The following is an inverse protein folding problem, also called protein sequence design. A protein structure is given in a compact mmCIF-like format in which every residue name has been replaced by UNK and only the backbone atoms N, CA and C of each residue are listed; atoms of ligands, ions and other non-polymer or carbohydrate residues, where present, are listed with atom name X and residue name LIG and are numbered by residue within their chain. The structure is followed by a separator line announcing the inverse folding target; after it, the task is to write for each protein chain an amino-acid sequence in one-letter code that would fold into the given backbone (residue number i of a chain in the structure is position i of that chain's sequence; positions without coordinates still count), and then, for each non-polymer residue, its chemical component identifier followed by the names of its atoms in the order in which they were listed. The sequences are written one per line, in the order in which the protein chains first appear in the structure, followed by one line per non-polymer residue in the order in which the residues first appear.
data_IF_845025828507
#
_entry.id   IF_845025828507
#
_cell.length_a   1.000
_cell.length_b   1.000
_cell.length_c   1.000
_cell.angle_alpha   90.00
_cell.angle_beta   90.00
_cell.angle_gamma   90.00
#
_symmetry.space_group_name_H-M   'P 1'
#
loop_
_entity.id
_entity.type
_entity.pdbx_description
1 polymer ?
#
# COMPACT_ATOMS: atom_id res chain seq x y z
N UNK A 1 -23.53 -3.52 -15.88
CA UNK A 1 -22.20 -2.84 -15.99
C UNK A 1 -22.15 -2.28 -14.72
N UNK A 2 -21.07 -2.39 -13.75
CA UNK A 2 -20.64 -1.44 -12.63
C UNK A 2 -20.92 0.03 -12.80
N UNK A 3 -21.41 1.03 -12.33
CA UNK A 3 -22.00 2.76 -12.88
C UNK A 3 -19.92 3.20 -12.35
N UNK A 4 -19.34 3.43 -13.28
CA UNK A 4 -18.55 4.32 -12.69
C UNK A 4 -18.46 5.31 -11.72
N UNK A 5 -17.08 5.47 -10.78
CA UNK A 5 -17.70 5.90 -9.52
C UNK A 5 -16.63 7.39 -9.58
N UNK A 6 -16.24 8.38 -9.97
CA UNK A 6 -15.36 9.16 -9.55
C UNK A 6 -14.83 9.12 -8.17
N UNK A 7 -15.39 9.15 -7.56
CA UNK A 7 -15.08 9.47 -6.02
C UNK A 7 -13.74 8.07 -5.49
N UNK A 8 -14.23 7.21 -6.45
CA UNK A 8 -12.99 5.91 -6.13
C UNK A 8 -11.79 5.95 -6.88
N UNK A 9 -12.07 6.60 -7.98
CA UNK A 9 -11.15 6.53 -9.35
C UNK A 9 -10.44 8.04 -8.83
N UNK A 10 -10.30 8.88 -8.19
CA UNK A 10 -9.89 10.09 -7.55
C UNK A 10 -9.01 9.52 -6.16
N UNK A 11 -10.05 8.48 -5.63
CA UNK A 11 -9.07 8.05 -4.42
C UNK A 11 -7.70 7.27 -4.78
N UNK A 12 -8.14 6.22 -5.33
CA UNK A 12 -6.71 5.25 -6.51
C UNK A 12 -5.71 6.11 -6.83
N UNK A 13 -6.10 7.03 -7.35
CA UNK A 13 -4.99 8.19 -8.01
C UNK A 13 -4.11 8.72 -6.86
N UNK A 14 -4.83 9.21 -6.18
CA UNK A 14 -4.23 9.77 -4.57
C UNK A 14 -3.17 8.61 -3.92
N UNK A 15 -4.23 7.61 -3.34
CA UNK A 15 -3.78 6.45 -2.90
C UNK A 15 -2.45 6.27 -3.59
N UNK A 16 -2.30 6.34 -4.71
CA UNK A 16 -0.80 5.56 -4.96
C UNK A 16 0.17 6.73 -5.13
N UNK A 17 -0.31 7.94 -5.31
CA UNK A 17 0.90 9.37 -5.28
C UNK A 17 0.91 8.95 -3.53
N UNK A 18 0.32 8.55 -2.56
CA UNK A 18 0.85 8.85 -1.41
C UNK A 18 1.47 7.63 -0.70
N UNK A 19 1.71 6.52 -1.51
CA UNK A 19 2.63 5.50 -1.43
C UNK A 19 3.80 5.68 -2.34
N UNK A 20 3.88 6.10 -3.35
CA UNK A 20 5.11 6.90 -3.56
C UNK A 20 6.05 7.71 -2.77
N UNK A 21 5.08 8.30 -2.44
CA UNK A 21 5.48 10.16 -1.30
C UNK A 21 6.33 9.61 -0.17
N UNK A 22 5.75 8.14 0.10
CA UNK A 22 6.45 7.74 1.36
C UNK A 22 7.75 7.12 1.01
N UNK A 23 7.74 6.66 -0.03
CA UNK A 23 9.30 6.16 -0.83
C UNK A 23 10.28 7.41 -1.07
N UNK A 24 9.76 8.38 -1.67
CA UNK A 24 10.57 9.77 -1.48
C UNK A 24 11.18 10.80 -0.52
N UNK A 25 10.10 10.31 0.70
CA UNK A 25 10.78 11.09 2.05
C UNK A 25 12.24 11.14 2.04
N UNK A 26 12.96 10.02 2.24
CA UNK A 26 14.64 10.48 1.82
C UNK A 26 15.57 11.81 0.75
N UNK A 27 14.40 12.18 0.16
CA UNK A 27 14.93 13.21 -0.68
C UNK A 27 14.29 14.59 0.14
N UNK A 28 14.66 14.81 0.52
CA UNK A 28 14.72 16.34 1.59
C UNK A 28 13.62 16.45 2.47
N UNK A 29 13.29 14.98 2.84
CA UNK A 29 12.30 15.11 4.30
C UNK A 29 12.68 14.24 4.87
N UNK A 30 14.03 14.37 5.74
CA UNK A 30 14.36 13.35 6.80
C UNK A 30 14.18 13.89 7.89
N UNK A 31 13.71 15.19 8.37
CA UNK A 31 13.90 15.79 9.60
C UNK A 31 12.60 15.15 9.98
N UNK A 32 12.65 14.88 11.73
CA UNK A 32 12.06 14.00 12.70
C UNK A 32 11.22 14.33 13.79
N UNK A 33 11.53 16.12 13.94
CA UNK A 33 10.73 16.90 14.39
C UNK A 33 10.03 18.03 14.26
N UNK A 34 8.67 18.26 15.04
CA UNK A 34 7.67 19.38 15.05
C UNK A 34 6.59 19.17 14.02
N UNK A 35 6.49 19.79 13.03
CA UNK A 35 5.24 20.27 11.91
C UNK A 35 5.73 19.18 11.10
N UNK A 36 6.99 18.97 10.77
CA UNK A 36 7.48 17.85 9.50
C UNK A 36 7.49 16.38 10.06
N UNK A 37 7.58 16.44 11.22
CA UNK A 37 7.06 14.78 11.68
C UNK A 37 5.78 14.18 11.68
N UNK A 38 4.67 15.67 11.81
CA UNK A 38 2.96 15.59 11.59
C UNK A 38 3.34 15.24 10.33
N UNK A 39 3.84 15.55 9.31
CA UNK A 39 3.57 15.90 8.13
C UNK A 39 3.98 13.95 7.52
N UNK A 40 4.87 13.86 8.39
CA UNK A 40 5.30 12.53 7.65
C UNK A 40 4.32 11.08 8.32
N UNK A 41 4.04 11.41 9.35
CA UNK A 41 3.05 10.39 10.02
C UNK A 41 2.07 10.32 9.44
N UNK A 42 1.71 11.55 8.76
CA UNK A 42 0.20 11.69 7.57
C UNK A 42 0.56 10.76 6.45
N UNK A 43 1.40 10.98 5.59
CA UNK A 43 2.40 9.92 4.53
C UNK A 43 2.33 8.59 4.67
N UNK A 44 3.32 8.23 6.26
CA UNK A 44 3.50 6.55 6.05
C UNK A 44 2.07 5.92 6.56
N UNK A 45 3.00 4.73 5.99
CA UNK A 45 1.83 3.47 6.21
C UNK A 45 0.44 4.07 5.13
N UNK A 46 0.78 4.62 4.03
CA UNK A 46 -0.29 5.27 2.68
C UNK A 46 -0.79 3.29 2.50
N UNK A 47 -0.26 2.59 2.36
CA UNK A 47 -0.76 1.56 1.89
C UNK A 47 -1.92 0.96 2.38
N UNK A 48 -2.74 1.39 3.48
CA UNK A 48 -4.15 1.20 3.48
C UNK A 48 -5.10 1.86 3.47
N UNK A 49 -5.09 2.86 2.34
CA UNK A 49 -5.86 3.44 1.72
C UNK A 49 -6.03 2.61 0.11
N UNK A 50 -4.23 1.64 -0.33
CA UNK A 50 -4.70 0.62 -1.35
C UNK A 50 -5.51 -0.63 -0.95
N UNK A 51 -5.49 -0.94 0.93
CA UNK A 51 -6.05 -1.97 1.11
C UNK A 51 -8.03 -1.81 1.39
N UNK A 52 -7.60 -0.45 1.46
CA UNK A 52 -9.27 -0.02 1.54
C UNK A 52 -9.71 -0.16 0.50
N UNK A 53 -9.39 0.51 -0.55
CA UNK A 53 -9.75 0.45 -2.15
C UNK A 53 -9.63 -0.60 -2.39
N UNK A 54 -8.92 -1.64 -2.57
CA UNK A 54 -9.34 -3.05 -2.94
C UNK A 54 -10.14 -4.05 -1.98
N UNK A 55 -10.92 -3.84 -0.94
CA UNK A 55 -12.15 -4.14 -0.36
C UNK A 55 -13.70 -3.15 -0.98
N UNK A 56 -13.00 -2.26 -1.08
CA UNK A 56 -14.40 -1.66 -1.70
C UNK A 56 -14.84 -1.75 -2.67
N UNK A 57 -13.68 -2.59 -4.11
CA UNK A 57 -13.95 -2.59 -5.02
C UNK A 57 -14.03 -4.26 -5.11
N UNK A 58 -13.59 -5.14 -4.44
CA UNK A 58 -13.92 -6.28 -4.17
C UNK A 58 -15.77 -6.13 -3.78
N UNK A 59 -16.14 -5.76 -3.17
CA UNK A 59 -17.76 -5.69 -3.40
C UNK A 59 -18.36 -5.04 -4.41
N UNK A 60 -17.84 -3.79 -5.15
CA UNK A 60 -18.56 -3.10 -6.05
C UNK A 60 -18.22 -3.51 -7.61
N UNK A 61 -16.94 -4.08 -7.51
CA UNK A 61 -16.68 -5.01 -8.70
C UNK A 61 -17.32 -6.19 -8.73
N UNK A 62 -16.33 -7.21 -7.94
CA UNK A 62 -16.70 -8.85 -7.97
C UNK A 62 -17.78 -9.16 -7.14
N UNK A 63 -18.07 -8.98 -6.05
CA UNK A 63 -19.33 -9.33 -5.03
C UNK A 63 -20.60 -9.43 -5.79
N UNK A 64 -20.70 -7.79 -6.12
CA UNK A 64 -22.30 -7.52 -6.80
C UNK A 64 -22.05 -7.92 -8.46
N UNK A 65 -21.34 -8.30 -9.04
CA UNK A 65 -21.48 -9.05 -10.11
C UNK A 65 -21.27 -10.60 -9.63
N UNK A 66 -21.90 -11.26 -8.79
CA UNK A 66 -21.58 -12.41 -8.18
C UNK A 66 -20.11 -13.28 -9.12
N UNK A 67 -19.01 -12.59 -8.98
CA UNK A 67 -17.79 -13.29 -9.80
C UNK A 67 -17.56 -14.59 -9.19
N UNK A 68 -17.26 -15.59 -10.01
CA UNK A 68 -16.97 -17.12 -9.71
C UNK A 68 -15.51 -17.41 -8.72
N UNK A 69 -15.33 -17.49 -7.74
CA UNK A 69 -14.36 -17.54 -6.72
C UNK A 69 -12.89 -17.96 -7.45
N UNK A 70 -12.92 -18.87 -8.60
CA UNK A 70 -11.55 -19.26 -9.69
C UNK A 70 -11.33 -17.80 -10.51
N UNK A 71 -12.68 -17.15 -11.12
CA UNK A 71 -12.56 -16.44 -11.77
C UNK A 71 -11.49 -15.09 -10.98
N UNK A 72 -12.43 -14.69 -10.38
CA UNK A 72 -11.72 -13.70 -8.94
C UNK A 72 -10.56 -14.01 -8.94
N UNK A 73 -9.67 -14.83 -8.49
CA UNK A 73 -8.49 -15.68 -8.55
C UNK A 73 -7.55 -15.63 -9.33
N UNK A 74 -7.84 -15.97 -10.54
CA UNK A 74 -7.51 -16.29 -12.22
C UNK A 74 -6.97 -14.41 -12.56
N UNK A 75 -7.59 -14.00 -11.90
CA UNK A 75 -7.93 -12.38 -12.35
C UNK A 75 -7.18 -11.15 -11.87
N UNK A 76 -6.31 -12.03 -10.17
CA UNK A 76 -5.71 -11.44 -9.13
C UNK A 76 -3.93 -12.16 -9.59
N UNK A 77 -4.23 -13.12 -10.05
CA UNK A 77 -2.93 -14.41 -10.95
C UNK A 77 -2.18 -13.05 -11.61
N UNK A 78 -3.24 -12.79 -12.31
CA UNK A 78 -2.70 -12.19 -13.78
C UNK A 78 -2.14 -10.93 -13.88
N UNK A 79 -2.87 -10.16 -13.30
CA UNK A 79 -2.85 -8.66 -12.86
C UNK A 79 -2.16 -8.21 -11.24
N UNK A 80 -1.68 -9.26 -10.37
CA UNK A 80 -0.97 -8.93 -9.71
C UNK A 80 0.29 -9.93 -9.45
N UNK A 81 -0.02 -10.83 -9.15
CA UNK A 81 0.92 -12.28 -8.61
C UNK A 81 1.93 -12.43 -9.52
N UNK A 82 1.45 -12.30 -11.28
CA UNK A 82 2.34 -12.75 -12.44
C UNK A 82 3.07 -11.33 -12.43
N UNK A 83 3.12 -10.06 -12.79
CA UNK A 83 4.13 -9.13 -12.78
C UNK A 83 5.07 -8.85 -11.49
N UNK A 84 4.51 -9.28 -10.07
CA UNK A 84 5.23 -9.93 -8.96
C UNK A 84 6.44 -10.17 -9.24
N UNK A 85 5.91 -11.66 -9.84
CA UNK A 85 7.18 -12.70 -9.92
C UNK A 85 7.70 -12.63 -11.20
N UNK A 86 7.66 -12.21 -12.69
CA UNK A 86 7.99 -11.42 -13.19
C UNK A 86 9.61 -10.48 -13.30
N UNK A 87 8.63 -9.17 -12.22
CA UNK A 87 9.73 -7.78 -11.81
C UNK A 87 10.30 -8.80 -10.95
N UNK A 88 10.10 -9.09 -9.80
CA UNK A 88 10.99 -9.72 -8.62
C UNK A 88 11.76 -10.66 -9.06
N UNK A 89 12.11 -11.61 -10.09
CA UNK A 89 12.90 -12.58 -10.61
C UNK A 89 13.94 -11.27 -10.92
N UNK A 90 13.58 -10.51 -11.64
CA UNK A 90 14.90 -9.53 -12.15
C UNK A 90 15.46 -8.61 -10.86
N UNK A 91 14.82 -8.55 -9.69
CA UNK A 91 15.46 -8.10 -8.94
C UNK A 91 16.48 -8.98 -8.28
N UNK A 92 16.05 -10.10 -7.90
CA UNK A 92 16.64 -11.38 -7.18
C UNK A 92 17.85 -11.25 -7.88
N UNK A 93 17.75 -11.27 -9.54
CA UNK A 93 18.95 -11.96 -9.91
C UNK A 93 20.01 -10.73 -10.22
N UNK A 94 19.07 -9.19 -10.21
CA UNK A 94 20.21 -8.26 -9.88
C UNK A 94 21.03 -8.50 -8.58
N UNK A 95 20.28 -8.43 -7.62
CA UNK A 95 20.56 -8.21 -6.10
C UNK A 95 21.94 -9.40 -5.90
N UNK A 96 21.78 -10.94 -6.62
CA UNK A 96 22.56 -11.84 -6.22
C UNK A 96 24.05 -11.55 -7.47
N UNK A 97 23.81 -11.39 -8.50
CA UNK A 97 25.16 -11.22 -8.96
C UNK A 97 26.06 -9.37 -8.54
N UNK A 98 25.19 -8.90 -7.91
CA UNK A 98 25.49 -7.55 -7.32
C UNK A 98 26.00 -8.20 -5.98
N UNK A 99 25.84 -9.14 -5.38
CA UNK A 99 26.08 -9.53 -3.62
C UNK A 99 25.45 -8.54 -2.74
N UNK A 100 24.23 -8.31 -3.44
CA UNK A 100 23.67 -7.02 -2.37
C UNK A 100 22.49 -8.04 -1.38
N UNK A 101 21.97 -7.16 -0.66
CA UNK A 101 20.79 -7.76 0.50
C UNK A 101 20.94 -9.01 1.12
N UNK A 102 20.48 -9.35 1.38
CA UNK A 102 20.42 -10.46 1.88
C UNK A 102 21.37 -11.60 1.15
N UNK A 103 22.29 -11.48 0.14
CA UNK A 103 23.03 -12.57 -0.71
C UNK A 103 24.72 -11.43 -0.03
N UNK A 104 24.48 -10.65 0.19
CA UNK A 104 25.70 -9.91 0.88
C UNK A 104 26.17 -10.56 1.87
N UNK A 105 26.06 -10.89 2.99
CA UNK A 105 25.58 -11.75 4.25
C UNK A 105 25.82 -10.96 5.23
N UNK A 106 25.83 -9.07 4.78
CA UNK A 106 26.20 -8.07 5.66
C UNK A 106 24.86 -7.69 6.07
N UNK A 107 23.87 -8.04 5.70
CA UNK A 107 22.59 -7.54 6.26
C UNK A 107 21.99 -7.86 7.54
N UNK A 108 22.52 -7.01 8.74
CA UNK A 108 21.51 -7.80 10.31
C UNK A 108 20.45 -7.19 10.45
N UNK A 109 20.01 -8.24 10.25
CA UNK A 109 18.47 -8.34 10.85
C UNK A 109 18.21 -9.55 11.85
N UNK A 110 19.47 -10.02 12.78
CA UNK A 110 19.15 -11.27 13.50
C UNK A 110 18.40 -11.43 14.42
N UNK A 111 17.80 -12.98 13.61
CA UNK A 111 16.47 -12.99 14.17
C UNK A 111 15.19 -11.94 14.45
N UNK A 112 15.54 -11.22 13.54
CA UNK A 112 14.27 -10.14 13.46
C UNK A 112 13.07 -9.95 12.63
N UNK A 113 13.63 -10.94 11.12
CA UNK A 113 13.32 -11.15 10.07
C UNK A 113 13.03 -12.61 9.89
N UNK A 114 12.69 -13.39 8.19
CA UNK A 114 12.69 -14.59 7.95
C UNK A 114 13.95 -15.52 7.68
N UNK A 115 14.83 -13.81 7.67
CA UNK A 115 16.59 -14.05 6.70
C UNK A 115 17.28 -14.62 7.41
N UNK A 116 18.19 -14.92 7.76
CA UNK A 116 19.09 -15.76 8.30
C UNK A 116 20.69 -15.63 7.43
N UNK A 117 22.04 -15.24 8.34
CA UNK A 117 23.28 -14.64 7.50
C UNK A 117 23.65 -15.84 6.94
N UNK A 118 23.25 -17.21 7.08
CA UNK A 118 24.12 -18.38 7.04
C UNK A 118 23.09 -19.07 6.05
N UNK A 119 21.89 -18.46 5.24
CA UNK A 119 20.98 -18.92 4.44
C UNK A 119 21.44 -19.19 3.04
N UNK A 120 21.45 -20.34 3.17
CA UNK A 120 21.86 -20.62 1.71
C UNK A 120 20.83 -20.13 0.48
N UNK A 121 21.67 -19.85 -0.91
CA UNK A 121 21.31 -18.79 -2.13
C UNK A 121 20.24 -19.45 -2.30
N UNK A 122 19.39 -20.27 -2.57
CA UNK A 122 18.03 -20.91 -3.27
C UNK A 122 17.40 -20.93 -1.94
N UNK A 123 17.46 -20.85 -0.45
CA UNK A 123 16.35 -19.91 0.46
C UNK A 123 16.22 -18.44 0.64
N UNK A 124 17.57 -17.90 0.26
CA UNK A 124 16.82 -17.03 0.25
C UNK A 124 16.27 -16.27 -0.85
N UNK A 125 16.38 -16.96 -2.02
CA UNK A 125 15.52 -16.33 -3.10
C UNK A 125 14.22 -16.52 -2.85
N UNK A 126 13.75 -18.06 -2.36
CA UNK A 126 12.50 -18.06 -1.70
C UNK A 126 11.96 -17.36 -0.65
N UNK A 127 12.81 -17.13 0.16
CA UNK A 127 12.37 -16.08 1.08
C UNK A 127 12.27 -14.65 0.28
N UNK A 128 12.85 -14.57 -0.60
CA UNK A 128 12.29 -13.49 -1.19
C UNK A 128 10.69 -13.08 -1.96
N UNK A 129 10.56 -14.18 -2.27
CA UNK A 129 9.12 -14.88 -3.09
C UNK A 129 8.32 -14.80 -2.05
N UNK A 130 8.87 -15.21 -0.68
CA UNK A 130 7.72 -15.22 0.42
C UNK A 130 7.21 -13.71 0.64
N UNK A 131 8.39 -13.15 1.06
CA UNK A 131 8.18 -11.50 1.76
C UNK A 131 8.31 -10.58 0.47
N UNK A 132 8.58 -10.34 -0.61
CA UNK A 132 9.01 -9.31 -0.80
C UNK A 132 9.62 -8.08 -0.66
N UNK A 133 10.87 -8.66 -0.16
CA UNK A 133 11.18 -7.83 0.32
C UNK A 133 12.90 -7.69 -0.63
N UNK A 134 12.78 -8.01 -1.92
CA UNK A 134 13.74 -8.10 -3.05
C UNK A 134 13.64 -6.63 -3.13
N UNK A 135 12.68 -5.56 -2.99
CA UNK A 135 12.73 -4.47 -3.58
C UNK A 135 11.61 -3.90 -2.99
N UNK A 136 11.63 -2.40 -2.66
CA UNK A 136 10.79 -1.74 -1.81
C UNK A 136 9.33 -1.65 -2.15
N UNK A 137 8.35 -2.09 -1.12
CA UNK A 137 7.02 -2.01 -1.87
C UNK A 137 6.41 -2.70 -2.38
N UNK A 138 7.17 -4.02 -2.87
CA UNK A 138 6.86 -5.84 -2.86
C UNK A 138 6.52 -6.73 -2.10
N UNK A 139 6.48 -6.07 -0.62
CA UNK A 139 6.19 -7.18 0.33
C UNK A 139 4.97 -6.98 0.29
N UNK A 140 4.16 -5.57 -0.26
CA UNK A 140 2.59 -5.94 -0.18
C UNK A 140 2.28 -7.13 -1.04
N UNK A 141 2.45 -7.66 -1.84
CA UNK A 141 1.81 -8.66 -2.98
C UNK A 141 1.90 -10.04 -2.04
N UNK A 142 2.47 -10.65 -1.58
CA UNK A 142 2.57 -11.87 -0.27
C UNK A 142 0.84 -11.60 0.37
N UNK A 143 1.04 -10.95 1.17
CA UNK A 143 -0.46 -10.71 2.12
C UNK A 143 -1.55 -10.14 1.24
N UNK A 144 -1.08 -9.48 -0.01
CA UNK A 144 -2.48 -9.25 -0.77
C UNK A 144 -3.01 -10.46 -1.10
N UNK A 145 -2.47 -11.43 -1.82
CA UNK A 145 -2.56 -12.79 -2.26
C UNK A 145 -3.39 -13.68 -1.18
N UNK A 146 -2.61 -13.63 -0.25
CA UNK A 146 -3.48 -14.21 1.11
C UNK A 146 -4.64 -13.60 1.15
N UNK A 147 -4.65 -12.31 1.47
CA UNK A 147 -5.98 -11.84 1.26
C UNK A 147 -7.22 -12.00 0.31
N UNK A 148 -7.02 -12.02 -0.72
CA UNK A 148 -7.53 -12.41 -2.12
C UNK A 148 -7.70 -13.87 -2.16
N UNK A 149 -6.77 -14.82 -1.36
CA UNK A 149 -7.38 -16.28 -1.48
C UNK A 149 -8.91 -16.14 -0.36
N UNK A 150 -8.81 -15.31 0.51
CA UNK A 150 -10.08 -15.36 1.82
C UNK A 150 -11.31 -14.81 0.93
N UNK A 151 -11.32 -15.01 -0.37
CA UNK A 151 -12.76 -14.64 -1.06
C UNK A 151 -14.34 -15.19 -0.24
N UNK A 152 -13.70 -16.58 -0.09
CA UNK A 152 -15.67 -17.06 0.40
C UNK A 152 -15.36 -16.18 2.05
N UNK A 153 -14.29 -16.07 3.12
CA UNK A 153 -14.98 -15.38 4.21
C UNK A 153 -15.26 -14.09 4.20
N UNK A 154 -14.93 -13.22 2.35
CA UNK A 154 -15.40 -12.19 2.57
C UNK A 154 -16.59 -12.14 2.30
N UNK A 155 -17.22 -13.10 1.31
CA UNK A 155 -18.36 -13.08 1.15
C UNK A 155 -19.27 -13.52 1.78
N UNK A 156 -18.79 -14.08 2.93
CA UNK A 156 -19.70 -14.56 3.94
C UNK A 156 -19.75 -12.96 5.05
N UNK A 157 -18.81 -12.36 5.10
CA UNK A 157 -18.80 -11.20 6.02
C UNK A 157 -20.06 -10.18 5.01
N UNK A 158 -20.10 -10.25 3.68
CA UNK A 158 -21.13 -9.40 2.97
C UNK A 158 -22.64 -9.79 3.31
N UNK A 159 -22.42 -10.76 3.66
CA UNK A 159 -24.24 -11.20 3.79
C UNK A 159 -24.79 -11.26 5.52
N UNK A 160 -23.48 -11.17 6.17
CA UNK A 160 -24.00 -11.31 7.81
C UNK A 160 -24.97 -9.65 8.33
N UNK A 161 -25.44 -10.11 9.06
CA UNK A 161 -26.22 -8.40 9.74
C UNK A 161 -25.17 -7.65 10.16
N UNK A 162 -25.61 -6.33 10.11
CA UNK A 162 -24.96 -5.02 10.13
C UNK A 162 -23.70 -5.32 11.44
N UNK A 163 -24.98 -5.69 11.87
CA UNK A 163 -24.40 -5.39 13.37
C UNK A 163 -23.01 -6.50 13.60
N UNK A 164 -23.06 -7.72 13.44
CA UNK A 164 -22.06 -8.77 13.19
C UNK A 164 -21.02 -8.09 12.53
N UNK A 165 -21.48 -7.39 11.22
CA UNK A 165 -20.03 -6.46 10.60
C UNK A 165 -19.18 -5.83 11.40
N UNK A 166 -20.19 -4.80 11.78
CA UNK A 166 -19.16 -3.34 12.63
C UNK A 166 -18.91 -4.95 13.78
N UNK A 167 -19.44 -5.58 14.42
CA UNK A 167 -18.76 -6.30 15.20
C UNK A 167 -17.04 -6.89 15.04
N UNK A 168 -17.10 -7.66 13.81
CA UNK A 168 -15.91 -7.70 13.17
C UNK A 168 -14.83 -7.10 12.98
N UNK A 169 -15.35 -6.04 12.20
CA UNK A 169 -14.57 -5.16 11.76
C UNK A 169 -13.73 -4.27 13.14
N UNK A 170 -14.52 -4.09 14.69
CA UNK A 170 -13.90 -3.70 15.73
C UNK A 170 -13.17 -4.64 16.29
N UNK A 171 -13.62 -5.54 16.66
CA UNK A 171 -12.59 -6.89 16.92
C UNK A 171 -11.16 -6.76 16.17
N UNK A 172 -11.49 -6.92 14.62
CA UNK A 172 -9.85 -7.17 13.97
C UNK A 172 -9.51 -5.93 14.27
N UNK A 173 -10.13 -4.63 14.44
CA UNK A 173 -8.97 -3.35 14.57
C UNK A 173 -8.19 -3.31 15.65
N UNK A 174 -8.99 -3.62 16.93
CA UNK A 174 -8.44 -4.17 18.28
C UNK A 174 -7.71 -4.73 18.27
N UNK A 175 -7.21 -5.99 17.07
CA UNK A 175 -6.04 -7.20 17.02
C UNK A 175 -5.29 -6.38 16.13
N UNK A 176 -5.37 -5.58 15.67
CA UNK A 176 -4.46 -5.11 13.88
C UNK A 176 -3.81 -4.33 15.09
N UNK A 177 -4.47 -3.47 16.10
CA UNK A 177 -3.71 -2.52 16.80
C UNK A 177 -2.51 -2.96 17.86
N UNK A 178 -2.98 -4.59 18.43
CA UNK A 178 -2.04 -5.00 19.19
C UNK A 178 -0.73 -5.91 18.05
N UNK A 179 -1.31 -6.33 17.32
CA UNK A 179 -0.14 -6.88 16.29
C UNK A 179 0.60 -6.25 15.44
N UNK A 180 0.45 -5.00 15.52
CA UNK A 180 1.50 -4.16 14.70
C UNK A 180 1.96 -4.76 13.62
N UNK A 181 2.62 -4.08 12.94
CA UNK A 181 3.35 -4.34 11.51
C UNK A 181 4.42 -5.13 11.35
N UNK A 182 5.06 -6.09 11.10
CA UNK A 182 6.11 -7.01 11.31
C UNK A 182 7.43 -6.45 10.98
N UNK A 183 8.64 -6.72 11.66
CA UNK A 183 9.62 -6.02 11.08
C UNK A 183 10.25 -6.15 9.17
N UNK A 184 10.42 -5.04 8.55
CA UNK A 184 10.99 -5.11 7.59
C UNK A 184 9.77 -5.43 6.47
N UNK A 185 8.70 -5.49 6.62
CA UNK A 185 7.56 -6.49 6.30
C UNK A 185 7.39 -7.77 5.72
N UNK A 186 8.31 -8.66 6.41
CA UNK A 186 8.69 -9.60 5.85
C UNK A 186 7.72 -10.83 5.98
N UNK A 187 6.94 -10.49 7.56
CA UNK A 187 6.19 -11.33 7.50
C UNK A 187 4.52 -11.73 7.24
N UNK A 188 4.10 -12.21 6.07
CA UNK A 188 3.10 -12.25 4.96
C UNK A 188 2.07 -12.30 6.05
N UNK A 189 2.00 -13.12 6.95
CA UNK A 189 0.36 -13.62 7.63
C UNK A 189 0.39 -12.09 8.52
N UNK A 190 1.76 -12.00 9.63
CA UNK A 190 0.99 -10.56 10.32
C UNK A 190 0.58 -9.40 9.37
N UNK A 191 1.06 -9.40 8.43
CA UNK A 191 0.37 -8.41 7.73
C UNK A 191 -1.00 -8.45 6.92
N UNK A 192 -1.50 -10.01 7.23
CA UNK A 192 -2.46 -10.08 6.64
C UNK A 192 -3.36 -9.77 7.50
N UNK A 193 -3.00 -10.37 9.36
CA UNK A 193 -4.12 -9.86 10.08
C UNK A 193 -3.95 -8.52 10.37
N UNK A 194 -2.99 -7.52 9.74
CA UNK A 194 -3.13 -6.64 10.76
C UNK A 194 -3.93 -5.64 9.30
N UNK A 195 -3.73 -5.69 8.29
CA UNK A 195 -4.16 -5.68 7.33
C UNK A 195 -5.79 -5.56 6.97
N UNK A 196 -6.47 -6.72 7.07
CA UNK A 196 -7.73 -7.54 7.13
C UNK A 196 -8.12 -6.40 7.37
N UNK A 197 -8.77 -5.51 8.43
CA UNK A 197 -9.84 -4.58 8.90
C UNK A 197 -9.86 -3.56 7.94
N UNK A 198 -9.00 -2.92 7.30
CA UNK A 198 -9.11 -2.25 6.19
C UNK A 198 -9.40 -2.31 5.15
N UNK A 199 -9.35 -3.93 4.47
CA UNK A 199 -10.50 -4.51 3.53
C UNK A 199 -11.45 -4.48 3.73
N UNK A 200 -11.78 -4.85 5.04
CA UNK A 200 -13.36 -5.00 5.76
C UNK A 200 -14.53 -4.03 5.60
N UNK A 201 -13.56 -2.56 5.99
CA UNK A 201 -13.51 -1.09 6.00
C UNK A 201 -14.48 -0.41 5.01
N UNK A 202 -13.76 -0.79 3.89
CA UNK A 202 -13.54 -0.10 2.50
C UNK A 202 -14.34 -1.29 1.63
N UNK A 203 -15.08 -3.01 2.38
CA UNK A 203 -16.20 -3.48 1.47
C UNK A 203 -17.27 -2.78 1.82
N UNK A 204 -17.52 -3.05 3.72
CA UNK A 204 -18.57 -1.84 4.73
C UNK A 204 -18.99 -0.44 4.39
N UNK A 205 -18.32 0.20 3.70
CA UNK A 205 -18.18 2.01 2.90
C UNK A 205 -19.37 1.77 1.33
N UNK A 206 -18.56 0.63 0.59
CA UNK A 206 -18.65 -0.02 -0.67
C UNK A 206 -20.74 -0.43 -0.59
N UNK A 207 -20.56 -1.25 0.69
CA UNK A 207 -22.52 -1.48 1.08
C UNK A 207 -23.17 -0.57 1.13
N UNK A 208 -23.02 -0.14 2.00
CA UNK A 208 -23.55 1.54 2.73
C UNK A 208 -23.60 2.70 2.28
N UNK A 209 -22.57 2.71 1.13
CA UNK A 209 -22.03 3.62 0.50
C UNK A 209 -23.65 4.94 0.29
N UNK A 210 -24.40 4.18 -0.11
CA UNK A 210 -25.87 5.36 -0.48
C UNK A 210 -25.97 5.92 0.75
N UNK A 211 -26.07 4.69 2.21
CA UNK A 211 -26.64 5.72 3.46
C UNK A 211 -25.82 6.09 4.05
N UNK A 212 -24.51 5.52 4.00
CA UNK A 212 -23.09 6.56 4.95
C UNK A 212 -22.55 8.01 3.74
N UNK A 213 -23.34 8.06 2.68
CA UNK A 213 -23.02 9.20 1.94
C UNK A 213 -23.83 10.77 2.17
N UNK A 214 -24.86 10.43 3.28
CA UNK A 214 -25.09 11.32 3.96
C UNK A 214 -24.06 12.23 4.34
N UNK A 215 -24.15 14.01 4.48
CA UNK A 215 -23.19 14.32 5.82
C UNK A 215 -21.93 14.04 4.89
N UNK A 216 -21.28 13.90 4.02
CA UNK A 216 -20.10 13.28 3.50
C UNK A 216 -19.22 14.39 4.45
N UNK A 217 -19.37 15.84 4.06
CA UNK A 217 -18.35 17.05 4.09
C UNK A 217 -18.20 17.21 5.61
N UNK A 218 -19.33 16.61 6.69
CA UNK A 218 -19.05 17.24 8.33
C UNK A 218 -18.04 15.58 8.44
N UNK A 219 -18.98 14.47 8.05
CA UNK A 219 -17.85 12.98 8.20
C UNK A 219 -16.32 13.19 7.95
N UNK A 220 -16.23 13.49 6.83
CA UNK A 220 -14.81 14.59 6.15
C UNK A 220 -14.13 14.89 6.99
N UNK A 221 -14.88 16.13 7.39
CA UNK A 221 -14.26 16.87 7.99
C UNK A 221 -13.93 16.82 9.92
N UNK A 222 -14.85 15.58 10.40
CA UNK A 222 -14.39 14.69 11.54
C UNK A 222 -13.58 13.75 11.56
N UNK A 223 -13.34 12.69 10.41
CA UNK A 223 -12.28 11.99 10.29
C UNK A 223 -10.86 12.07 10.43
N UNK A 224 -10.87 13.66 9.19
CA UNK A 224 -9.54 14.15 9.01
C UNK A 224 -9.05 15.10 9.88
N UNK A 225 -9.60 15.67 10.31
CA UNK A 225 -9.49 16.41 11.78
C UNK A 225 -8.70 15.44 13.01
N UNK A 226 -9.36 14.34 13.38
CA UNK A 226 -9.06 12.71 14.04
C UNK A 226 -8.02 11.99 13.62
N UNK A 227 -7.38 12.35 12.71
CA UNK A 227 -6.65 11.73 11.65
C UNK A 227 -5.27 13.00 11.67
N UNK A 228 -6.16 13.93 12.04
CA UNK A 228 -4.55 15.00 12.27
C UNK A 228 -4.36 15.37 13.60
N UNK A 229 -5.18 15.03 14.50
CA UNK A 229 -4.65 15.19 15.62
C UNK A 229 -4.10 13.78 16.75
N UNK A 230 -3.81 13.00 15.94
CA UNK A 230 -3.32 11.42 16.19
C UNK A 230 -2.46 11.49 15.36
N UNK A 231 -2.20 12.35 14.24
CA UNK A 231 -0.65 12.26 13.85
C UNK A 231 -0.03 13.56 15.15
N UNK A 232 -0.23 14.91 15.45
CA UNK A 232 0.43 15.57 16.36
C UNK A 232 0.48 14.83 17.43
N UNK A 233 -0.80 14.05 17.77
CA UNK A 233 -0.33 12.71 18.95
C UNK A 233 1.03 11.96 18.68
N UNK A 234 0.86 11.38 17.99
CA UNK A 234 1.85 10.51 17.65
C UNK A 234 3.79 11.55 17.51
N UNK A 235 3.51 12.31 17.25
CA UNK A 235 4.88 13.37 17.04
C UNK A 235 5.01 14.03 17.82
N UNK A 236 4.53 14.38 18.99
CA UNK A 236 4.52 14.85 20.64
C UNK A 236 5.08 13.96 21.21
N UNK A 237 4.83 12.75 21.68
CA UNK A 237 5.68 11.77 21.70
C UNK A 237 6.69 11.34 21.38
N UNK A 238 6.70 11.36 19.87
CA UNK A 238 8.75 11.14 19.18
C UNK A 238 8.21 10.13 18.15
N UNK A 239 7.06 9.97 18.14
CA UNK A 239 7.01 8.44 17.39
C UNK A 239 6.87 8.81 16.12
N UNK A 240 7.67 7.88 14.90
CA UNK A 240 7.65 8.30 13.67
C UNK A 240 7.12 7.14 12.80
N UNK A 241 6.17 7.24 12.11
CA UNK A 241 6.05 5.95 10.87
C UNK A 241 5.30 5.06 11.89
N UNK A 242 5.63 3.93 11.42
CA UNK A 242 4.11 2.47 11.46
C UNK A 242 5.05 1.97 12.87
N UNK A 243 4.12 1.64 13.61
CA UNK A 243 4.45 0.95 14.98
C UNK A 243 5.13 -0.76 14.32
N UNK A 244 5.84 -1.15 14.61
CA UNK A 244 6.67 -2.36 14.05
C UNK A 244 6.96 -3.85 15.10
N UNK A 245 6.68 -4.52 15.21
CA UNK A 245 6.98 -5.36 16.49
C UNK A 245 6.75 -7.18 15.84
N UNK A 246 7.87 -8.32 16.59
CA UNK A 246 7.38 -9.69 16.22
C UNK A 246 5.95 -9.47 16.93
N UNK A 247 5.33 -10.45 15.76
CA UNK A 247 3.55 -11.00 15.77
C UNK A 247 3.24 -10.93 17.64
N UNK A 248 3.91 -12.11 18.40
CA UNK A 248 3.69 -12.53 19.74
C UNK A 248 4.35 -11.62 20.86
N UNK A 249 5.09 -10.63 20.52
CA UNK A 249 5.51 -9.32 21.44
C UNK A 249 4.39 -8.54 21.65
N UNK A 250 3.76 -8.22 22.93
CA UNK A 250 3.61 -6.29 23.28
C UNK A 250 4.20 -5.19 23.01
N UNK A 251 3.76 -4.65 22.38
CA UNK A 251 4.64 -2.94 22.35
C UNK A 251 3.68 -1.77 22.64
N UNK A 252 2.94 -2.29 23.16
CA UNK A 252 1.89 -0.68 23.14
C UNK A 252 0.94 -0.89 21.91
N UNK A 253 0.06 0.17 21.81
CA UNK A 253 -1.07 0.16 20.68
C UNK A 253 -0.45 1.23 19.60
N UNK A 254 -0.72 0.39 19.20
CA UNK A 254 -0.44 1.09 17.69
C UNK A 254 -1.71 2.32 17.00
N UNK A 255 -1.48 3.13 17.96
CA UNK A 255 -2.02 4.49 17.12
C UNK A 255 -2.19 4.73 15.87
N UNK A 256 -1.30 4.60 15.19
CA UNK A 256 -0.80 5.09 13.74
C UNK A 256 -1.63 4.15 12.87
N UNK A 257 -2.62 3.05 13.56
CA UNK A 257 -3.25 2.37 12.73
C UNK A 257 -5.18 2.87 12.66
N UNK A 258 -5.11 3.62 14.25
CA UNK A 258 -6.27 4.20 14.34
C UNK A 258 -6.33 5.83 13.23
N UNK A 259 -5.36 6.07 13.22
CA UNK A 259 -4.26 6.83 12.41
C UNK A 259 -5.09 7.24 11.08
N UNK A 260 -4.68 5.91 10.44
CA UNK A 260 -4.97 5.60 8.93
C UNK A 260 -6.23 5.44 8.98
N UNK A 261 -6.98 4.47 9.83
CA UNK A 261 -8.38 4.58 9.71
C UNK A 261 -8.93 5.47 9.29
N UNK A 262 -9.02 6.94 10.37
CA UNK A 262 -9.74 8.07 9.94
C UNK A 262 -9.09 8.58 9.00
N UNK A 263 -7.87 8.60 8.48
CA UNK A 263 -7.23 9.18 7.09
C UNK A 263 -8.52 8.80 6.11
N UNK A 264 -7.92 7.47 6.09
CA UNK A 264 -8.84 6.55 4.65
C UNK A 264 -9.82 6.86 4.74
N UNK A 265 -10.99 6.75 5.63
CA UNK A 265 -12.40 6.86 5.71
C UNK A 265 -12.63 8.31 5.33
N UNK A 266 -11.92 9.32 5.72
CA UNK A 266 -12.20 10.58 5.77
C UNK A 266 -11.85 11.30 4.58
N UNK A 267 -10.46 10.55 3.91
CA UNK A 267 -10.45 10.88 2.06
C UNK A 267 -11.89 10.41 1.48
N UNK A 268 -11.71 9.14 1.82
CA UNK A 268 -13.50 8.43 0.95
C UNK A 268 -14.70 9.83 1.36
N UNK A 269 -14.62 9.99 2.33
CA UNK A 269 -16.16 11.12 2.32
C UNK A 269 -16.00 12.60 1.80
N UNK A 270 -14.36 12.83 1.50
CA UNK A 270 -13.67 14.21 0.97
C UNK A 270 -14.06 13.62 -0.15
N UNK A 271 -14.04 12.44 -0.66
CA UNK A 271 -13.59 12.72 -2.54
C UNK A 271 -15.19 12.23 -2.68
N UNK A 272 -16.34 11.68 -1.89
CA UNK A 272 -17.75 11.78 -2.25
C UNK A 272 -18.81 12.83 -1.84
N UNK A 273 -17.62 13.98 -1.23
CA UNK A 273 -18.80 15.23 -1.55
C UNK A 273 -17.99 16.22 -2.60
N UNK A 274 -16.97 15.97 -2.69
CA UNK A 274 -16.64 16.88 -4.04
C UNK A 274 -15.42 15.91 -4.73
N UNK A 275 -16.78 14.93 -5.84
CA UNK A 275 -16.15 14.15 -6.62
C UNK A 275 -15.52 15.20 -7.95
N UNK A 276 -14.48 14.98 -8.54
CA UNK A 276 -13.83 15.48 -9.71
C UNK A 276 -14.04 14.86 -10.70
N UNK A 277 -13.77 15.41 -12.09
CA UNK A 277 -13.25 14.55 -13.28
C UNK A 277 -11.45 15.09 -13.87
N UNK A 278 -10.90 15.03 -13.74
CA UNK A 278 -9.29 15.42 -14.48
C UNK A 278 -8.60 13.94 -15.19
N UNK A 279 -8.40 14.39 -16.23
CA UNK A 279 -7.84 13.73 -17.53
C UNK A 279 -7.07 13.03 -16.84
N UNK A 280 -6.01 13.37 -16.62
CA UNK A 280 -4.75 12.91 -16.04
C UNK A 280 -4.30 12.41 -14.39
N UNK A 281 -5.39 12.95 -13.64
CA UNK A 281 -5.83 11.94 -12.52
C UNK A 281 -6.46 10.40 -12.63
N UNK A 282 -7.75 10.58 -13.94
CA UNK A 282 -8.24 9.60 -14.41
C UNK A 282 -7.59 8.23 -14.83
N UNK A 283 -6.72 9.09 -16.07
CA UNK A 283 -5.36 7.98 -16.18
C UNK A 283 -4.46 7.46 -15.21
N UNK A 284 -3.92 8.33 -14.11
CA UNK A 284 -2.82 7.78 -13.17
C UNK A 284 -3.74 6.53 -12.47
N UNK A 285 -5.01 6.90 -12.17
CA UNK A 285 -6.17 5.94 -11.57
C UNK A 285 -6.15 4.78 -12.08
N UNK A 286 -6.29 4.52 -13.54
CA UNK A 286 -6.44 3.23 -14.41
C UNK A 286 -4.95 2.47 -14.45
N UNK A 287 -3.72 3.21 -14.22
CA UNK A 287 -2.40 2.94 -14.53
C UNK A 287 -1.65 2.82 -13.25
N UNK A 288 -2.31 2.87 -12.14
CA UNK A 288 -1.53 2.95 -10.56
C UNK A 288 -1.00 1.84 -10.17
N UNK A 289 -1.76 0.44 -10.40
CA UNK A 289 -1.43 -0.66 -10.36
C UNK A 289 0.12 -0.71 -11.09
N UNK A 290 0.47 -0.47 -12.49
CA UNK A 290 1.73 -0.09 -13.44
C UNK A 290 3.01 0.82 -12.78
N UNK A 291 2.54 1.96 -11.53
CA UNK A 291 2.97 2.88 -11.75
C UNK A 291 3.68 2.18 -10.17
N UNK A 292 2.56 1.73 -9.12
CA UNK A 292 3.32 0.79 -8.06
C UNK A 292 4.58 -0.39 -8.49
N UNK A 293 4.20 -1.47 -9.54
CA UNK A 293 5.23 -1.91 -9.44
C UNK A 293 6.51 -1.71 -10.38
N UNK A 294 6.57 -0.18 -10.87
CA UNK A 294 7.67 0.37 -11.39
C UNK A 294 8.01 1.18 -10.66
N UNK A 295 7.74 2.20 -9.83
CA UNK A 295 7.81 2.95 -8.79
C UNK A 295 9.44 2.87 -8.25
N UNK A 296 9.86 1.47 -7.47
CA UNK A 296 10.43 1.10 -7.23
C UNK A 296 12.24 0.98 -8.04
N UNK A 297 11.81 0.85 -9.00
CA UNK A 297 12.56 0.58 -10.22
C UNK A 297 13.41 1.90 -10.38
N UNK A 298 12.25 2.89 -10.34
CA UNK A 298 12.70 4.19 -10.92
C UNK A 298 13.71 4.70 -9.06
N UNK A 299 13.51 4.31 -8.06
CA UNK A 299 13.58 5.09 -7.09
C UNK A 299 14.84 4.24 -7.01
N UNK A 300 14.76 2.91 -7.61
CA UNK A 300 16.63 2.25 -7.23
C UNK A 300 17.73 2.62 -8.11
N UNK A 301 17.52 2.88 -9.29
CA UNK A 301 18.08 4.02 -10.15
C UNK A 301 18.53 5.82 -9.80
N UNK A 302 17.64 6.09 -8.87
CA UNK A 302 17.43 7.33 -8.46
C UNK A 302 18.58 7.48 -7.38
N UNK A 303 18.80 6.49 -6.43
CA UNK A 303 19.36 6.50 -5.17
C UNK A 303 20.97 6.27 -5.47
N UNK A 304 21.05 5.64 -7.08
CA UNK A 304 22.88 6.01 -7.24
C UNK A 304 23.17 7.21 -8.42
N UNK A 305 21.96 8.64 -8.49
CA UNK A 305 22.50 9.53 -8.63
C UNK A 305 23.32 10.44 -7.49
N UNK A 306 24.19 11.37 -7.94
CA UNK A 306 24.22 12.73 -7.28
C UNK A 306 23.40 13.02 -6.22
N UNK A 307 22.01 13.17 -6.66
CA UNK A 307 20.99 13.93 -6.48
C UNK A 307 20.61 13.18 -5.19
N UNK A 308 20.83 11.82 -4.63
CA UNK A 308 20.70 11.31 -3.38
C UNK A 308 21.33 11.31 -2.41
N UNK A 309 23.04 12.00 -2.74
CA UNK A 309 23.60 12.28 -1.87
C UNK A 309 23.50 13.79 -1.48
N UNK A 310 23.07 14.85 -2.43
CA UNK A 310 22.98 15.58 -2.09
C UNK A 310 21.75 15.96 -0.96
N UNK A 311 20.44 15.45 -1.49
CA UNK A 311 19.52 15.21 -0.95
C UNK A 311 19.68 14.90 0.66
N UNK A 312 20.11 13.50 1.34
CA UNK A 312 20.84 13.52 2.23
C UNK A 312 21.19 14.58 3.60
N UNK A 313 22.04 15.55 2.93
CA UNK A 313 22.90 16.67 3.51
C UNK A 313 21.20 17.72 3.72
N UNK A 314 20.09 17.31 3.49
CA UNK A 314 18.85 18.38 3.32
C UNK A 314 18.05 17.59 4.40
N UNK A 315 17.50 18.13 5.20
CA UNK A 315 16.70 17.80 6.43
C UNK A 315 15.25 18.10 5.98
N UNK A 316 15.24 18.97 5.79
CA UNK A 316 13.09 20.01 5.33
C UNK A 316 13.64 20.65 4.86
N UNK A 317 13.20 20.11 3.02
CA UNK A 317 13.13 20.39 1.40
C UNK A 317 11.93 20.17 0.80
N UNK A 318 10.73 20.55 1.53
CA UNK A 318 9.81 20.22 0.46
C UNK A 318 9.54 20.42 -1.05
N UNK A 319 10.54 21.49 -1.48
CA UNK A 319 10.53 21.60 -3.26
C UNK A 319 11.45 20.23 -3.56
N UNK A 320 12.29 19.90 -3.21
CA UNK A 320 12.91 18.98 -3.61
C UNK A 320 12.27 17.74 -3.54
N UNK A 321 11.52 17.54 -2.02
CA UNK A 321 10.20 16.13 -2.42
C UNK A 321 9.35 16.26 -3.33
N UNK A 322 8.60 17.56 -3.45
CA UNK A 322 7.76 17.31 -4.23
C UNK A 322 8.42 17.26 -5.72
N UNK A 323 9.50 17.75 -6.33
CA UNK A 323 10.31 17.78 -7.80
C UNK A 323 10.38 16.23 -7.59
N UNK A 324 10.53 15.35 -6.66
CA UNK A 324 11.06 13.90 -6.89
C UNK A 324 9.50 13.30 -6.83
N UNK A 325 8.89 13.68 -6.13
CA UNK A 325 7.55 12.92 -6.37
C UNK A 325 6.99 12.85 -7.38
N UNK A 326 6.96 13.91 -8.20
CA UNK A 326 6.48 14.72 -9.38
C UNK A 326 7.52 13.47 -10.44
N UNK A 327 8.47 13.50 -10.13
CA UNK A 327 9.75 12.80 -11.06
C UNK A 327 9.21 11.60 -11.18
N UNK A 328 9.30 10.86 -10.06
CA UNK A 328 9.12 9.19 -9.75
C UNK A 328 7.86 8.71 -10.47
N UNK A 329 6.31 9.87 -9.94
CA UNK A 329 5.76 9.32 -10.45
C UNK A 329 5.13 9.61 -12.00
N UNK A 330 5.60 10.52 -12.81
CA UNK A 330 5.59 11.00 -14.08
C UNK A 330 6.72 9.30 -14.88
N UNK A 331 8.06 9.76 -14.68
CA UNK A 331 8.60 8.20 -15.13
C UNK A 331 7.99 6.91 -14.82
N UNK A 332 7.84 6.71 -13.61
CA UNK A 332 6.76 5.55 -13.52
C UNK A 332 5.39 5.33 -14.69
N UNK A 333 4.94 6.47 -14.61
CA UNK A 333 3.96 6.31 -15.59
C UNK A 333 4.47 6.13 -17.05
N UNK A 334 5.44 6.78 -17.31
CA UNK A 334 6.27 6.91 -18.42
C UNK A 334 6.40 5.44 -19.32
N UNK A 335 6.88 4.98 -17.85
CA UNK A 335 7.51 3.50 -18.34
C UNK A 335 6.39 2.68 -18.39
N UNK A 336 5.58 2.50 -17.33
CA UNK A 336 4.61 2.03 -17.76
C UNK A 336 3.27 1.58 -18.84
N UNK A 337 3.22 2.71 -19.16
CA UNK A 337 2.90 3.13 -20.87
C UNK A 337 3.73 2.50 -21.92
N UNK A 338 5.23 3.05 -21.76
CA UNK A 338 6.19 2.22 -22.65
C UNK A 338 5.70 1.04 -22.90
N UNK A 339 6.18 0.28 -21.55
CA UNK A 339 6.13 -1.80 -21.35
C UNK A 339 4.81 -1.84 -21.97
N UNK A 340 3.36 -1.44 -22.00
CA UNK A 340 1.97 -1.41 -22.49
C UNK A 340 2.58 -1.39 -24.11
N UNK A 341 3.06 -0.54 -24.52
CA UNK A 341 3.24 -0.21 -25.92
C UNK A 341 3.77 -1.37 -26.71
N UNK A 342 4.97 -1.25 -26.07
CA UNK A 342 6.27 -2.69 -26.31
C UNK A 342 5.29 -3.55 -26.48
N UNK A 343 4.70 -4.11 -25.86
CA UNK A 343 4.00 -5.31 -25.08
C UNK A 343 2.50 -5.58 -26.26
N UNK A 344 2.18 -4.20 -27.43
CA UNK A 344 0.82 -4.65 -27.74
C UNK A 344 0.47 -5.37 -28.43
N UNK A 345 1.34 -6.11 -29.37
CA UNK A 345 1.13 -7.56 -30.12
C UNK A 345 1.46 -8.65 -29.59
N UNK A 346 1.01 -9.03 -28.10
CA UNK A 346 1.03 -9.85 -27.02
C UNK A 346 0.06 -9.63 -26.56
N UNK A 347 -0.43 -10.77 -26.12
CA UNK A 347 -1.65 -11.14 -24.67
C UNK A 347 -1.00 -11.02 -23.36
N UNK A 348 0.41 -10.65 -23.76
CA UNK A 348 0.77 -10.42 -21.98
C UNK A 348 0.74 -9.06 -21.50
N UNK A 349 0.62 -8.61 -22.34
CA UNK A 349 0.42 -6.41 -21.58
C UNK A 349 0.45 -6.54 -20.42
N UNK A 350 -1.16 -7.23 -19.92
CA UNK A 350 -1.79 -7.25 -18.45
C UNK A 350 -1.12 -8.13 -17.82
N UNK A 351 -0.31 -8.98 -17.92
CA UNK A 351 0.34 -10.02 -17.17
C UNK A 351 1.87 -9.56 -16.36
N UNK A 352 2.72 -8.25 -17.39
CA UNK A 352 3.43 -7.68 -16.51
C UNK A 352 3.69 -6.91 -16.04
N UNK A 353 2.60 -5.65 -16.06
CA UNK A 353 2.42 -4.63 -15.14
C UNK A 353 1.06 -4.29 -14.49
N UNK A 354 0.63 -5.18 -14.93
CA UNK A 354 -0.99 -4.94 -14.03
C UNK A 354 -1.70 -4.29 -14.61
N UNK A 355 -2.05 -3.60 -15.97
CA UNK A 355 -2.45 -2.54 -16.36
C UNK A 355 -3.00 -2.57 -17.74
#
# INVERSE_FOLDING_TARGET
MARHISSIDNFRAIAIILVVAVHCMPYGMSVNSGPWLVFQNLIYGATAAFVFISGYMYHHVFFKQKTPYIEFLSSKFRNVLLPYLLLGTGAIFLLYISKAGFFSGEELFEGKTIFNTDDHALIIIGKYYLSGRMLTAYWYVPFVVMLFSMAPLHDRFLVVRRKYKLLIIFTLSLVSMLVHRSYENTNPLQMLIYFTPYYLIGMYVSLYRTSLASNAKIKSLLFLSLAIALAIYDASIGHQGNYIKPLTTYNGIDTMYLQKVCLVVGIYFLLEAFPFKIGWLSFLAKISFGVFFIHPWVLTVMKRTPLYQHANGLQADIVLFLTVLILVVTLSMLIAVCFKRALKNSHYSKAVIGY
#
